data_IF_778886371394
#
_entry.id   IF_778886371394
#
_cell.length_a   1.000
_cell.length_b   1.000
_cell.length_c   1.000
_cell.angle_alpha   90.00
_cell.angle_beta   90.00
_cell.angle_gamma   90.00
#
_symmetry.space_group_name_H-M   'P 1'
#
loop_
_entity.id
_entity.type
_entity.pdbx_description
1 polymer ?
#
# COMPACT_ATOMS: atom_id res chain seq x y z
N UNK A 1 8.31 -14.91 -2.48
CA UNK A 1 7.09 -13.78 -3.23
C UNK A 1 7.78 -12.46 -2.76
N UNK A 2 7.91 -11.34 -3.51
CA UNK A 2 9.03 -10.36 -3.83
C UNK A 2 8.59 -9.11 -2.40
N UNK A 3 7.49 -8.83 -1.73
CA UNK A 3 7.40 -7.75 -1.18
C UNK A 3 7.92 -7.72 0.39
N UNK A 4 7.76 -8.41 0.84
CA UNK A 4 7.80 -9.49 2.24
C UNK A 4 9.02 -9.45 2.87
N UNK A 5 9.65 -10.27 1.94
CA UNK A 5 11.28 -10.94 1.87
C UNK A 5 12.52 -10.54 0.91
N UNK A 6 13.38 -10.41 1.27
CA UNK A 6 14.28 -10.51 0.32
C UNK A 6 15.15 -11.64 -0.43
N UNK A 7 15.05 -11.25 -1.74
CA UNK A 7 15.42 -12.63 -2.48
C UNK A 7 16.99 -12.28 -3.11
N UNK A 8 17.60 -13.18 -3.01
CA UNK A 8 19.04 -12.97 -3.65
C UNK A 8 19.08 -12.80 -5.37
N UNK A 9 18.29 -14.11 -6.40
CA UNK A 9 18.34 -14.35 -7.43
C UNK A 9 17.04 -14.06 -7.94
N UNK A 10 16.71 -13.57 -9.62
CA UNK A 10 15.63 -13.16 -10.21
C UNK A 10 15.14 -14.92 -10.42
N UNK A 11 13.34 -15.17 -10.51
CA UNK A 11 13.19 -16.58 -10.47
C UNK A 11 11.70 -16.20 -11.83
N UNK A 12 11.12 -16.76 -12.43
CA UNK A 12 9.29 -17.20 -12.85
C UNK A 12 8.46 -16.70 -11.57
N UNK A 13 7.67 -15.88 -12.38
CA UNK A 13 6.66 -15.43 -11.21
C UNK A 13 7.23 -14.20 -10.12
N UNK A 14 8.62 -13.80 -9.93
CA UNK A 14 8.93 -12.83 -9.55
C UNK A 14 8.40 -11.41 -9.93
N UNK A 15 8.01 -10.38 -9.35
CA UNK A 15 8.02 -9.38 -10.04
C UNK A 15 8.85 -8.22 -9.70
N UNK A 16 9.54 -7.69 -10.37
CA UNK A 16 11.10 -7.06 -10.33
C UNK A 16 10.86 -5.72 -11.03
N UNK A 17 11.91 -4.88 -10.15
CA UNK A 17 11.83 -3.47 -11.05
C UNK A 17 13.25 -3.31 -11.83
N UNK A 18 12.35 -2.59 -12.87
CA UNK A 18 13.20 -2.56 -13.99
C UNK A 18 14.12 -1.00 -14.37
N UNK A 19 15.17 -0.77 -13.68
CA UNK A 19 15.57 0.86 -13.03
C UNK A 19 16.65 1.35 -14.20
N UNK A 20 15.68 2.49 -14.60
CA UNK A 20 16.86 2.75 -16.38
C UNK A 20 17.64 4.17 -15.63
N UNK A 21 16.06 5.53 -14.67
CA UNK A 21 16.79 6.45 -14.03
C UNK A 21 15.75 7.09 -13.34
N UNK A 22 15.63 8.14 -12.61
CA UNK A 22 15.09 8.45 -11.63
C UNK A 22 13.49 8.75 -12.00
N UNK A 23 13.49 9.48 -13.42
CA UNK A 23 12.44 9.47 -14.48
C UNK A 23 12.03 7.89 -15.17
N UNK A 24 12.60 6.90 -15.22
CA UNK A 24 12.06 5.81 -15.81
C UNK A 24 12.48 4.29 -14.80
N UNK A 25 11.42 4.03 -14.17
CA UNK A 25 11.59 3.10 -13.10
C UNK A 25 10.22 1.92 -13.94
N UNK A 26 10.31 1.23 -14.20
CA UNK A 26 9.35 -0.15 -14.42
C UNK A 26 9.20 -0.97 -13.66
N UNK A 27 8.05 -1.87 -13.27
CA UNK A 27 7.61 -3.08 -12.56
C UNK A 27 7.17 -3.98 -13.61
N UNK A 28 7.95 -5.08 -13.62
CA UNK A 28 7.27 -6.48 -14.57
C UNK A 28 7.32 -7.49 -13.47
N UNK A 29 6.04 -8.24 -14.16
CA UNK A 29 6.40 -9.69 -14.11
C UNK A 29 7.16 -10.05 -14.79
N UNK A 30 7.73 -11.34 -14.15
CA UNK A 30 8.72 -12.13 -15.21
C UNK A 30 8.10 -13.12 -15.27
N UNK A 31 7.91 -13.65 -16.97
CA UNK A 31 7.23 -14.65 -17.10
C UNK A 31 8.33 -15.11 -18.61
N UNK A 32 7.81 -16.90 -18.72
CA UNK A 32 8.64 -17.90 -19.78
C UNK A 32 8.31 -16.92 -21.11
N UNK A 33 9.39 -16.25 -22.04
CA UNK A 33 9.00 -15.85 -23.52
C UNK A 33 8.59 -14.60 -23.54
N UNK A 34 8.31 -13.81 -22.38
CA UNK A 34 8.21 -11.93 -22.28
C UNK A 34 9.74 -11.43 -22.71
N UNK A 35 9.19 -10.89 -23.86
CA UNK A 35 10.47 -9.71 -23.73
C UNK A 35 9.68 -8.24 -23.45
N UNK A 36 10.34 -7.19 -22.55
CA UNK A 36 10.19 -5.57 -22.39
C UNK A 36 11.19 -4.90 -23.40
N UNK A 37 10.41 -4.03 -23.61
CA UNK A 37 11.33 -2.98 -24.59
C UNK A 37 11.17 -1.59 -23.72
N UNK A 38 12.52 -1.27 -23.83
CA UNK A 38 13.10 -0.20 -23.42
C UNK A 38 13.67 1.05 -24.64
N UNK A 39 14.05 2.40 -24.07
CA UNK A 39 14.66 3.10 -24.76
C UNK A 39 15.96 2.23 -25.12
N UNK A 40 17.08 1.66 -24.37
CA UNK A 40 17.85 0.91 -24.67
C UNK A 40 18.20 -0.66 -25.41
N UNK A 41 16.66 -1.24 -25.02
CA UNK A 41 16.74 -2.33 -26.23
C UNK A 41 15.53 -3.03 -25.65
N UNK A 42 15.36 -4.02 -26.58
CA UNK A 42 14.84 -5.43 -26.00
C UNK A 42 15.60 -6.25 -24.47
N UNK A 43 15.23 -6.55 -23.24
CA UNK A 43 15.32 -7.43 -22.67
C UNK A 43 14.00 -8.56 -22.44
N UNK A 44 15.00 -9.37 -22.77
CA UNK A 44 14.31 -11.15 -22.81
C UNK A 44 14.09 -11.35 -21.49
N UNK A 45 12.87 -11.73 -20.78
CA UNK A 45 12.57 -12.47 -19.15
C UNK A 45 13.52 -13.39 -19.25
N UNK A 46 13.77 -14.45 -19.81
CA UNK A 46 14.58 -15.41 -19.38
C UNK A 46 15.91 -15.38 -19.46
N UNK A 47 16.53 -13.96 -19.96
CA UNK A 47 17.89 -13.74 -19.62
C UNK A 47 17.99 -13.31 -18.45
N UNK A 48 16.84 -12.56 -17.54
CA UNK A 48 17.31 -12.22 -16.35
C UNK A 48 16.98 -13.53 -15.19
N UNK A 49 16.09 -14.36 -15.72
CA UNK A 49 16.52 -15.42 -14.55
C UNK A 49 17.56 -16.02 -13.78
N UNK A 50 18.03 -16.52 -12.85
CA UNK A 50 19.36 -16.80 -12.07
C UNK A 50 20.72 -15.37 -12.27
N UNK A 51 20.19 -14.40 -12.24
CA UNK A 51 20.85 -13.41 -11.81
C UNK A 51 20.39 -12.47 -10.65
N UNK A 52 21.74 -12.22 -10.10
CA UNK A 52 21.40 -11.38 -8.55
C UNK A 52 20.48 -10.24 -8.71
N UNK A 53 19.29 -9.91 -7.58
CA UNK A 53 19.32 -8.54 -7.56
C UNK A 53 20.32 -7.19 -7.59
N UNK A 54 20.06 -6.18 -8.31
CA UNK A 54 21.34 -5.47 -7.91
C UNK A 54 22.36 -5.41 -9.32
N UNK A 55 22.35 -6.78 -10.50
CA UNK A 55 22.76 -6.45 -10.90
C UNK A 55 22.62 -5.72 -12.34
N UNK A 56 23.53 -5.09 -12.96
CA UNK A 56 23.56 -4.21 -14.49
C UNK A 56 23.67 -5.14 -15.51
N UNK A 57 22.13 -4.69 -15.91
CA UNK A 57 22.18 -5.68 -17.24
C UNK A 57 22.20 -5.15 -18.88
N UNK A 58 23.33 -5.06 -19.36
CA UNK A 58 23.58 -4.33 -20.75
C UNK A 58 22.59 -5.12 -21.71
N UNK A 59 22.21 -3.97 -22.06
CA UNK A 59 21.01 -3.43 -23.73
C UNK A 59 21.87 -2.78 -24.59
N UNK A 60 21.46 -3.14 -26.00
CA UNK A 60 21.64 -2.49 -27.33
C UNK A 60 23.00 -1.70 -27.29
N UNK A 61 21.40 -0.20 -26.67
CA UNK A 61 21.95 1.56 -26.41
C UNK A 61 22.09 1.21 -25.12
N UNK A 62 22.69 1.05 -23.93
CA UNK A 62 22.90 1.01 -22.64
C UNK A 62 22.77 0.04 -21.62
N UNK A 63 21.90 0.44 -20.66
CA UNK A 63 22.06 -0.47 -19.18
C UNK A 63 21.00 -0.28 -18.86
N UNK A 64 20.71 -1.32 -17.84
CA UNK A 64 19.33 -1.14 -16.38
C UNK A 64 19.94 -2.12 -15.27
N UNK A 65 19.15 -1.43 -14.10
CA UNK A 65 19.44 -2.63 -12.82
C UNK A 65 18.08 -3.02 -12.74
N UNK A 66 18.77 -4.55 -12.74
CA UNK A 66 17.49 -5.41 -11.88
C UNK A 66 17.37 -5.42 -10.42
N UNK A 67 16.06 -3.98 -9.58
CA UNK A 67 16.11 -3.83 -8.56
C UNK A 67 15.21 -4.80 -7.78
N UNK A 68 15.06 -5.70 -6.51
CA UNK A 68 14.25 -5.92 -5.88
C UNK A 68 13.10 -5.22 -5.66
N UNK A 69 11.65 -5.70 -6.02
CA UNK A 69 10.76 -4.45 -5.65
C UNK A 69 10.31 -4.19 -3.98
N UNK A 70 10.20 -3.02 -3.56
CA UNK A 70 9.72 -2.68 -2.38
C UNK A 70 8.62 -1.85 -2.78
N UNK A 71 7.68 -1.58 -1.36
CA UNK A 71 7.02 -0.94 -0.98
C UNK A 71 7.10 0.85 -2.00
N UNK A 72 8.32 1.32 -1.72
CA UNK A 72 8.78 2.19 -2.28
C UNK A 72 8.21 2.84 -3.57
N UNK A 73 9.11 1.42 -4.61
CA UNK A 73 9.03 0.89 -5.48
C UNK A 73 7.86 1.25 -6.22
N UNK A 74 7.30 0.75 -5.66
CA UNK A 74 5.82 0.21 -6.09
C UNK A 74 4.96 1.23 -6.31
N UNK A 75 5.35 2.61 -5.17
CA UNK A 75 4.21 3.96 -5.32
C UNK A 75 4.70 4.37 -6.72
N UNK A 76 5.73 4.46 -6.57
CA UNK A 76 6.33 5.38 -7.94
C UNK A 76 6.03 4.93 -9.32
N UNK A 77 5.54 3.62 -9.23
CA UNK A 77 5.38 2.65 -10.86
C UNK A 77 4.13 2.48 -10.76
N UNK A 78 3.14 2.07 -9.76
CA UNK A 78 1.80 1.52 -9.57
C UNK A 78 0.82 2.03 -10.66
N UNK A 79 -0.18 1.33 -11.23
CA UNK A 79 -0.98 2.24 -12.02
C UNK A 79 -1.64 2.96 -11.25
N UNK A 80 -1.76 4.34 -11.93
CA UNK A 80 -2.35 5.40 -10.91
C UNK A 80 -4.14 5.39 -11.39
N UNK A 81 -4.49 5.14 -10.19
CA UNK A 81 -6.23 4.53 -10.35
C UNK A 81 -6.95 6.11 -9.73
N UNK A 82 -6.24 6.54 -8.89
CA UNK A 82 -6.95 7.43 -7.57
C UNK A 82 -5.82 8.20 -7.32
N UNK A 83 -5.45 9.07 -6.74
CA UNK A 83 -4.74 10.31 -5.86
C UNK A 83 -3.86 9.57 -4.93
N UNK A 84 -2.79 8.94 -4.65
CA UNK A 84 -2.09 8.60 -3.62
C UNK A 84 -1.64 9.18 -3.14
N UNK A 85 -1.07 8.34 -1.75
CA UNK A 85 0.03 8.40 -0.83
C UNK A 85 1.05 7.76 -1.28
N UNK A 86 2.07 9.02 -1.05
CA UNK A 86 3.99 9.39 -1.47
C UNK A 86 4.68 8.83 -0.01
N UNK A 87 6.00 8.24 -0.20
CA UNK A 87 6.48 7.41 1.03
C UNK A 87 6.83 8.62 2.11
N UNK A 88 6.84 10.07 1.98
CA UNK A 88 6.96 11.07 3.01
C UNK A 88 5.53 10.85 4.14
N UNK A 89 4.69 11.19 3.43
CA UNK A 89 3.54 10.56 3.89
C UNK A 89 3.19 9.33 4.70
N UNK A 90 3.55 8.01 4.01
CA UNK A 90 3.16 6.79 4.50
C UNK A 90 4.06 6.60 5.93
N UNK A 91 5.01 7.18 5.31
CA UNK A 91 6.13 6.67 6.79
C UNK A 91 5.73 7.65 7.61
N UNK A 92 5.16 8.84 7.80
CA UNK A 92 4.53 9.15 8.66
C UNK A 92 3.82 8.72 9.57
N UNK A 93 2.69 8.59 8.65
CA UNK A 93 0.90 7.61 8.71
C UNK A 93 1.43 6.43 9.59
N UNK A 94 2.65 5.43 8.95
CA UNK A 94 3.12 4.52 9.85
C UNK A 94 4.15 4.33 11.36
N UNK A 95 4.38 5.59 11.31
CA UNK A 95 5.04 5.86 12.64
C UNK A 95 4.05 6.36 13.86
N UNK A 96 2.94 7.66 13.63
CA UNK A 96 2.23 7.81 14.10
C UNK A 96 0.86 7.09 14.37
N UNK A 97 0.50 5.56 13.78
CA UNK A 97 -0.14 4.60 13.91
C UNK A 97 0.45 3.98 14.80
N UNK A 98 1.66 3.50 14.96
CA UNK A 98 2.87 2.90 15.63
C UNK A 98 2.73 1.83 15.43
N UNK A 99 2.19 1.50 13.64
CA UNK A 99 2.38 -0.09 13.25
C UNK A 99 3.74 -0.66 13.23
N UNK A 100 3.38 -2.34 13.40
CA UNK A 100 4.49 -3.22 13.83
C UNK A 100 4.12 -4.39 13.48
N UNK A 101 5.31 -5.54 13.38
CA UNK A 101 4.33 -6.82 12.79
C UNK A 101 3.47 -7.13 14.25
N UNK A 102 2.59 -8.16 13.48
CA UNK A 102 1.18 -7.77 14.49
C UNK A 102 0.19 -7.48 14.54
N UNK A 103 0.36 -5.68 14.10
CA UNK A 103 -0.68 -4.83 14.12
C UNK A 103 -1.72 -5.47 13.25
N UNK A 104 -3.32 -5.57 13.60
CA UNK A 104 -4.94 -5.51 12.65
C UNK A 104 -4.92 -4.28 12.24
N UNK A 105 -5.02 -3.79 11.29
CA UNK A 105 -5.30 -2.85 10.63
C UNK A 105 -6.44 -2.14 9.80
N UNK A 106 -7.00 -1.33 9.89
CA UNK A 106 -7.86 -1.04 9.39
C UNK A 106 -7.96 0.09 8.16
N UNK A 107 -8.29 -0.17 6.88
CA UNK A 107 -7.72 0.75 5.47
C UNK A 107 -8.87 1.74 4.97
N UNK A 108 -9.76 2.65 4.86
CA UNK A 108 -10.33 2.64 4.04
C UNK A 108 -10.47 3.93 3.32
N UNK A 109 -10.57 3.55 1.42
CA UNK A 109 -9.73 4.16 0.71
C UNK A 109 -8.83 3.32 0.38
N UNK A 110 -9.07 1.95 -0.29
CA UNK A 110 -7.84 1.21 -1.06
C UNK A 110 -6.97 2.25 -2.19
N UNK A 111 -8.06 2.74 -3.04
CA UNK A 111 -7.34 3.52 -4.03
C UNK A 111 -6.54 2.68 -4.83
N UNK A 112 -5.33 3.08 -4.74
CA UNK A 112 -4.07 2.69 -6.19
C UNK A 112 -3.52 1.22 -4.47
N UNK A 113 -3.71 1.50 -3.91
CA UNK A 113 -2.73 0.27 -3.11
C UNK A 113 -1.80 0.52 -2.44
N UNK A 114 -1.07 2.38 -2.83
CA UNK A 114 0.17 2.42 -2.26
C UNK A 114 0.77 2.80 -1.23
N UNK A 115 -0.54 3.02 -0.06
CA UNK A 115 -0.13 2.90 1.37
C UNK A 115 -0.75 1.33 2.07
N UNK A 116 -1.38 0.55 0.99
CA UNK A 116 -1.68 -0.96 1.93
C UNK A 116 -0.56 -1.46 1.36
N UNK A 117 0.60 -1.77 0.24
CA UNK A 117 2.17 -2.29 0.58
C UNK A 117 2.95 -2.22 1.75
N UNK A 118 2.96 -0.65 2.03
CA UNK A 118 3.75 -0.31 2.93
C UNK A 118 3.02 -0.69 4.24
N UNK A 119 1.81 -0.72 4.70
CA UNK A 119 0.78 -1.59 5.79
C UNK A 119 1.58 -2.76 6.05
N UNK A 120 1.44 -3.57 4.76
CA UNK A 120 0.91 -5.16 4.68
C UNK A 120 2.74 -5.25 4.89
N UNK A 121 4.24 -4.65 4.48
CA UNK A 121 5.43 -4.83 4.50
C UNK A 121 5.51 -5.44 6.06
N UNK A 122 4.81 -3.74 6.57
CA UNK A 122 5.15 -3.53 8.17
C UNK A 122 4.35 -4.22 9.20
N UNK A 123 3.43 -4.98 8.90
CA UNK A 123 2.79 -5.53 9.73
C UNK A 123 2.94 -7.31 9.71
N UNK A 124 3.59 -7.79 8.63
CA UNK A 124 3.78 -8.81 8.22
C UNK A 124 4.86 -9.30 9.54
N UNK A 125 5.09 -10.97 9.84
CA UNK A 125 3.97 -11.99 9.10
C UNK A 125 2.89 -12.48 9.92
N UNK A 126 2.51 -11.68 11.22
CA UNK A 126 1.61 -11.80 11.50
C UNK A 126 0.15 -11.08 11.94
N UNK A 127 0.54 -9.91 11.51
CA UNK A 127 -0.27 -9.04 11.43
C UNK A 127 -1.72 -9.38 10.15
N UNK A 128 -2.77 -8.10 10.23
CA UNK A 128 -3.81 -8.49 9.11
C UNK A 128 -4.20 -7.22 8.88
N UNK A 129 -4.56 -6.56 7.33
CA UNK A 129 -4.87 -5.28 6.92
C UNK A 129 -6.56 -6.17 6.41
N UNK A 130 -7.06 -5.10 6.91
CA UNK A 130 -9.08 -5.53 6.41
C UNK A 130 -8.98 -3.82 5.80
N UNK A 131 -9.05 -3.39 4.22
CA UNK A 131 -8.97 -2.70 3.56
C UNK A 131 -10.33 -2.68 2.71
N UNK A 132 -10.83 -1.42 2.61
CA UNK A 132 -12.45 -0.73 2.32
C UNK A 132 -12.11 -0.43 1.06
N UNK A 133 -12.66 -0.10 -0.48
CA UNK A 133 -13.16 0.77 -1.20
C UNK A 133 -15.06 0.99 -1.07
N UNK A 134 -15.16 1.75 -2.01
CA UNK A 134 -16.49 1.73 -2.13
C UNK A 134 -16.96 1.15 -4.11
N UNK A 135 -15.97 1.60 -4.64
CA UNK A 135 -15.95 1.03 -6.32
C UNK A 135 -15.15 -0.48 -5.76
N UNK A 136 -16.18 -0.85 -6.86
CA UNK A 136 -16.09 -2.27 -7.08
C UNK A 136 -14.77 -2.83 -7.34
N UNK A 137 -15.06 -1.97 -8.77
CA UNK A 137 -13.90 -2.25 -9.72
C UNK A 137 -12.65 -2.42 -9.49
N UNK A 138 -12.53 -0.95 -8.68
CA UNK A 138 -11.22 -1.08 -7.30
C UNK A 138 -10.60 -1.98 -6.80
N UNK A 139 -11.70 -2.86 -6.43
CA UNK A 139 -11.43 -3.86 -5.39
C UNK A 139 -10.90 -4.95 -6.23
N UNK A 140 -11.71 -4.91 -6.70
CA UNK A 140 -11.52 -6.22 -7.97
C UNK A 140 -9.99 -6.11 -8.75
N UNK A 141 -9.55 -5.26 -8.95
CA UNK A 141 -8.25 -4.57 -9.76
C UNK A 141 -7.10 -4.97 -8.59
N UNK A 142 -7.27 -4.58 -7.88
CA UNK A 142 -6.74 -4.29 -5.96
C UNK A 142 -6.57 -5.68 -5.41
N UNK A 143 -7.46 -6.46 -5.44
CA UNK A 143 -7.67 -7.96 -4.85
C UNK A 143 -6.51 -8.83 -5.76
N UNK A 144 -6.58 -8.75 -7.29
CA UNK A 144 -5.74 -9.25 -8.27
C UNK A 144 -3.89 -9.01 -7.98
N UNK A 145 -4.16 -7.63 -7.73
CA UNK A 145 -2.63 -7.14 -7.50
C UNK A 145 -1.74 -8.04 -6.23
N UNK A 146 -3.15 -8.04 -5.23
CA UNK A 146 -2.06 -8.45 -3.79
C UNK A 146 -2.13 -9.51 -3.89
N UNK A 147 -3.07 -10.69 -4.54
CA UNK A 147 -2.61 -12.14 -5.08
C UNK A 147 -1.49 -12.26 -5.96
N UNK A 148 -1.28 -11.10 -6.87
CA UNK A 148 0.15 -11.48 -7.97
C UNK A 148 1.40 -11.18 -7.42
N UNK A 149 0.87 -10.35 -6.54
CA UNK A 149 2.04 -9.81 -5.38
C UNK A 149 2.36 -10.96 -4.28
N UNK A 150 1.70 -12.32 -3.69
CA UNK A 150 1.64 -12.57 -2.67
C UNK A 150 1.46 -12.41 -1.60
N UNK A 151 0.30 -11.14 -1.35
CA UNK A 151 -0.10 -10.61 -0.07
C UNK A 151 -1.84 -10.99 0.34
N UNK A 152 -2.23 -11.96 -0.13
CA UNK A 152 -3.20 -12.43 0.09
C UNK A 152 -3.72 -12.92 1.48
N UNK A 153 -2.87 -13.35 1.86
CA UNK A 153 -3.09 -13.99 3.49
C UNK A 153 -2.90 -12.65 4.39
N UNK A 154 -2.13 -11.80 4.13
CA UNK A 154 -2.47 -10.19 5.61
C UNK A 154 -3.61 -9.55 5.02
N UNK A 155 -3.93 -9.70 3.68
CA UNK A 155 -5.32 -8.96 3.56
C UNK A 155 -6.40 -8.68 3.40
N UNK A 156 -7.62 -8.52 3.39
CA UNK A 156 -9.06 -8.97 3.20
C UNK A 156 -8.95 -7.46 3.08
N UNK A 157 -9.78 -7.87 1.08
CA UNK A 157 -10.19 -6.36 0.37
C UNK A 157 -11.51 -6.56 0.00
N UNK A 158 -12.74 -5.36 0.68
CA UNK A 158 -14.39 -5.73 0.52
C UNK A 158 -14.71 -4.30 -0.40
N UNK A 159 -15.44 -4.50 -0.58
CA UNK A 159 -15.81 -3.57 -1.59
C UNK A 159 -17.61 -2.49 -0.39
N UNK A 160 -17.44 -1.52 0.01
CA UNK A 160 -18.33 -0.92 1.01
C UNK A 160 -18.26 0.24 1.25
N UNK A 161 -18.97 0.86 1.27
CA UNK A 161 -19.50 2.78 1.80
C UNK A 161 -19.20 2.08 3.35
N UNK A 162 -18.49 2.44 3.58
CA UNK A 162 -18.04 2.89 5.28
C UNK A 162 -18.13 3.46 5.85
N UNK A 163 -19.16 4.71 5.31
CA UNK A 163 -19.52 5.80 5.94
C UNK A 163 -21.00 6.04 6.37
N UNK A 164 -21.46 4.64 5.56
CA UNK A 164 -23.00 4.09 5.65
C UNK A 164 -22.99 2.66 6.51
N UNK A 165 -22.17 1.72 6.13
CA UNK A 165 -22.28 0.31 6.49
C UNK A 165 -21.47 -0.07 7.20
N UNK A 166 -20.36 0.95 7.80
CA UNK A 166 -19.31 0.78 8.72
C UNK A 166 -18.12 -0.24 8.29
N UNK A 167 -17.44 -0.81 9.10
CA UNK A 167 -16.39 -2.05 8.59
C UNK A 167 -16.74 -2.91 8.73
N UNK A 168 -17.89 -3.61 9.41
CA UNK A 168 -18.26 -4.90 9.89
C UNK A 168 -17.49 -5.16 11.24
N UNK A 169 -16.51 -4.57 11.31
CA UNK A 169 -15.72 -5.09 12.08
C UNK A 169 -15.88 -4.32 13.78
N UNK A 170 -15.33 -5.40 14.78
CA UNK A 170 -15.77 -4.47 16.10
C UNK A 170 -14.82 -5.12 17.24
N UNK A 171 -13.78 -4.19 17.52
CA UNK A 171 -12.95 -4.17 18.97
C UNK A 171 -12.04 -5.51 18.27
N UNK A 172 -11.20 -4.72 17.28
CA UNK A 172 -10.27 -6.15 16.68
C UNK A 172 -9.01 -4.96 16.13
N UNK A 173 -9.15 -3.92 15.19
CA UNK A 173 -8.41 -3.01 15.27
C UNK A 173 -6.97 -2.67 16.24
N UNK A 174 -6.23 -2.82 15.85
CA UNK A 174 -4.85 -1.51 16.32
C UNK A 174 -4.32 -0.18 15.87
N UNK A 175 -5.45 0.07 14.14
CA UNK A 175 -4.95 1.05 14.04
C UNK A 175 -6.16 0.84 12.80
N UNK A 176 -6.73 2.60 12.72
CA UNK A 176 -7.43 2.79 11.27
C UNK A 176 -6.66 4.20 10.39
N UNK A 177 -7.13 3.64 9.90
CA UNK A 177 -6.57 4.71 8.86
C UNK A 177 -7.72 5.32 7.72
N UNK A 178 -8.21 6.27 7.33
CA UNK A 178 -9.02 6.94 6.17
C UNK A 178 -8.71 8.08 5.46
N UNK A 179 -8.86 7.49 4.14
CA UNK A 179 -8.42 8.51 3.08
C UNK A 179 -9.70 8.24 1.80
N UNK A 180 -10.96 9.12 2.76
CA UNK A 180 -12.36 9.05 2.37
C UNK A 180 -12.60 10.77 1.86
N UNK A 181 -13.55 11.00 1.17
CA UNK A 181 -14.29 12.71 0.98
C UNK A 181 -14.59 12.80 2.12
N UNK A 182 -15.48 12.22 3.25
CA UNK A 182 -16.48 12.75 4.12
C UNK A 182 -15.66 12.04 5.31
N UNK A 183 -14.62 11.87 5.81
CA UNK A 183 -14.09 10.70 6.88
C UNK A 183 -14.42 10.62 8.64
N UNK A 184 -15.67 12.08 8.66
CA UNK A 184 -16.07 12.47 9.61
C UNK A 184 -16.98 11.20 9.79
N UNK A 185 -17.84 11.00 8.91
CA UNK A 185 -19.16 10.21 8.81
C UNK A 185 -18.71 8.48 9.13
N UNK A 186 -17.45 7.98 9.26
CA UNK A 186 -16.87 6.65 9.05
C UNK A 186 -16.26 6.88 11.19
N UNK A 187 -16.53 8.06 11.58
CA UNK A 187 -15.37 7.91 12.87
C UNK A 187 -15.98 7.15 13.87
N UNK A 188 -17.12 6.84 14.19
CA UNK A 188 -18.07 5.99 14.88
C UNK A 188 -17.47 4.31 14.58
N UNK A 189 -17.89 4.18 13.60
CA UNK A 189 -17.42 3.12 13.31
C UNK A 189 -15.90 2.60 13.19
N UNK A 190 -15.04 3.84 13.17
CA UNK A 190 -14.00 3.23 13.68
C UNK A 190 -13.63 3.19 15.22
N UNK A 191 -14.29 3.74 15.67
CA UNK A 191 -14.38 3.88 16.86
C UNK A 191 -14.24 2.44 17.62
N UNK A 192 -15.72 2.39 17.22
CA UNK A 192 -16.22 0.52 17.48
C UNK A 192 -15.37 -0.09 16.80
N UNK A 193 -14.70 -0.17 16.00
CA UNK A 193 -13.66 -0.73 15.27
C UNK A 193 -12.10 -1.35 16.45
N UNK A 194 -11.82 0.22 16.87
CA UNK A 194 -10.69 -0.06 17.45
C UNK A 194 -10.97 -0.89 18.58
N UNK A 195 -9.27 -1.30 18.87
CA UNK A 195 -9.41 -2.42 20.53
C UNK A 195 -9.04 -0.95 21.87
N UNK A 196 -9.11 -1.71 22.72
CA UNK A 196 -8.96 -0.50 24.15
C UNK A 196 -7.93 0.46 23.97
N UNK A 197 -6.87 -0.18 23.47
CA UNK A 197 -5.35 0.68 22.86
C UNK A 197 -5.00 0.76 21.57
N UNK A 198 -6.24 1.03 20.67
CA UNK A 198 -5.68 1.00 19.45
C UNK A 198 -5.92 2.59 19.06
N UNK A 199 -4.80 2.60 18.21
CA UNK A 199 -5.10 4.45 17.16
C UNK A 199 -5.31 4.66 16.03
N UNK A 200 -5.91 6.20 16.53
CA UNK A 200 -6.53 6.41 15.03
C UNK A 200 -6.00 7.19 14.39
N UNK A 201 -5.72 7.43 12.80
CA UNK A 201 -5.28 8.39 12.01
C UNK A 201 -6.55 9.10 10.61
N UNK A 202 -6.38 10.20 10.12
CA UNK A 202 -7.21 10.44 9.37
C UNK A 202 -5.86 11.12 7.91
N UNK A 203 -6.28 11.54 7.27
CA UNK A 203 -5.68 12.01 6.18
C UNK A 203 -6.03 14.06 6.15
N UNK A 204 -4.99 14.92 6.35
CA UNK A 204 -5.36 15.85 6.52
C UNK A 204 -5.75 17.09 5.86
N UNK A 205 -6.29 16.74 5.14
CA UNK A 205 -7.13 17.41 3.98
C UNK A 205 -8.68 17.62 4.45
N UNK A 206 -8.77 17.02 5.63
CA UNK A 206 -10.44 17.01 5.93
C UNK A 206 -9.98 17.31 7.49
N UNK A 207 -8.83 17.71 8.15
CA UNK A 207 -8.97 17.51 9.29
C UNK A 207 -9.36 19.40 10.17
N UNK A 208 -8.93 20.35 8.58
CA UNK A 208 -9.80 21.22 8.87
C UNK A 208 -10.98 21.66 8.45
N UNK A 209 -11.59 21.05 8.42
CA UNK A 209 -13.35 21.02 8.61
C UNK A 209 -14.13 20.28 10.01
N UNK A 210 -13.24 19.24 10.38
CA UNK A 210 -13.75 19.14 12.04
C UNK A 210 -12.88 19.89 12.94
N UNK A 211 -11.82 20.44 12.79
CA UNK A 211 -11.95 21.56 13.99
C UNK A 211 -12.29 22.84 13.71
N UNK A 212 -13.08 23.24 12.48
CA UNK A 212 -14.26 24.49 12.37
C UNK A 212 -15.42 24.03 12.62
N UNK A 213 -15.77 22.95 12.64
CA UNK A 213 -17.30 21.99 12.98
C UNK A 213 -17.66 22.33 14.52
N UNK A 214 -16.91 23.02 15.32
CA UNK A 214 -16.95 23.35 16.84
C UNK A 214 -17.99 22.02 18.17
N UNK A 215 -17.36 21.14 18.11
CA UNK A 215 -17.72 20.48 19.62
C UNK A 215 -18.08 19.16 19.81
N UNK A 216 -17.11 18.48 20.40
CA UNK A 216 -17.67 16.97 20.68
C UNK A 216 -17.60 15.69 20.08
N UNK A 217 -16.27 15.68 19.50
CA UNK A 217 -15.74 14.25 19.43
C UNK A 217 -14.53 14.07 20.14
N UNK A 218 -14.81 13.90 21.21
CA UNK A 218 -13.65 13.18 21.90
C UNK A 218 -13.91 11.55 21.67
N UNK A 219 -13.02 10.87 20.60
CA UNK A 219 -12.88 9.70 21.24
C UNK A 219 -11.91 9.55 22.10
N UNK A 220 -13.11 8.58 23.03
CA UNK A 220 -12.12 8.34 24.47
C UNK A 220 -10.84 7.75 24.09
N UNK A 221 -9.94 8.04 25.01
CA UNK A 221 -8.59 8.00 25.35
C UNK A 221 -7.26 7.34 24.13
N UNK A 222 -8.08 7.73 22.64
CA UNK A 222 -7.83 7.54 21.25
C UNK A 222 -7.02 8.91 20.93
N UNK A 223 -5.24 8.66 21.02
CA UNK A 223 -4.70 10.02 20.14
C UNK A 223 -5.04 9.99 19.10
N UNK A 224 -5.94 11.38 18.93
CA UNK A 224 -6.06 12.00 17.57
C UNK A 224 -4.57 12.83 17.82
N UNK A 225 -4.04 11.75 16.45
CA UNK A 225 -2.43 12.94 15.74
C UNK A 225 -2.97 13.43 14.27
N UNK A 226 -2.32 14.38 13.91
CA UNK A 226 -2.25 15.11 12.38
C UNK A 226 -1.43 15.58 11.83
N UNK A 227 -0.71 15.45 10.67
CA UNK A 227 0.33 15.51 9.97
C UNK A 227 0.20 16.78 9.09
N UNK A 228 0.46 17.86 9.58
CA UNK A 228 1.04 19.43 9.08
C UNK A 228 2.10 18.82 8.02
N UNK A 229 1.24 19.29 6.33
CA UNK A 229 2.18 19.76 5.41
C UNK A 229 2.43 20.92 5.69
N UNK A 230 3.81 21.64 5.78
CA UNK A 230 3.92 22.95 5.28
C UNK A 230 4.27 22.90 3.94
#
# INVERSE_FOLDING_TARGET
MSFLRYKSCVQFGDIVTIYLSFKSVFVQKIEKGKVFQTKYGAIKHDDLVGKAFGTKIHCKKGWVYLIHITPELWTLTLPHRTQILYATDISLITSLLNLKPGSIVIEAGTGSGSLSHSILRTIAPNGHLFTFDFHEERVKIAKEEFHDHGLSELVSIAQRDVCKDGFGLTNIADAVFLDLPHPWKAIEFASLSLKTKGTFLMKLLQIMFLLRLGGKTVVGSCKLSAILNN
#
